data_IF_402508023301
#
_entry.id   IF_402508023301
#
_cell.length_a   1.000
_cell.length_b   1.000
_cell.length_c   1.000
_cell.angle_alpha   90.00
_cell.angle_beta   90.00
_cell.angle_gamma   90.00
#
_symmetry.space_group_name_H-M   'P 1'
#
loop_
_entity.id
_entity.type
_entity.pdbx_description
1 polymer ?
#
# COMPACT_ATOMS: atom_id res chain seq x y z
N UNK A 1 33.43 0.66 4.70
CA UNK A 1 33.23 2.12 4.43
C UNK A 1 32.56 1.91 3.30
N UNK A 2 31.76 2.95 2.83
CA UNK A 2 31.03 3.43 1.61
C UNK A 2 32.35 3.73 0.46
N UNK A 3 32.11 3.77 -0.33
CA UNK A 3 33.27 3.49 -1.81
C UNK A 3 32.62 5.34 -2.08
N UNK A 4 33.96 6.07 -2.68
CA UNK A 4 33.13 7.66 -3.12
C UNK A 4 32.06 7.79 -4.16
N UNK A 5 32.67 6.78 -5.16
CA UNK A 5 31.43 6.54 -6.00
C UNK A 5 30.11 6.26 -5.41
N UNK A 6 29.90 5.46 -4.30
CA UNK A 6 28.84 4.94 -3.72
C UNK A 6 27.96 6.04 -3.28
N UNK A 7 28.96 7.02 -2.78
CA UNK A 7 28.44 7.82 -1.88
C UNK A 7 27.53 9.28 -2.49
N UNK A 8 28.32 9.38 -3.70
CA UNK A 8 27.89 10.31 -4.79
C UNK A 8 26.76 10.01 -5.50
N UNK A 9 26.45 8.68 -5.83
CA UNK A 9 25.19 7.99 -6.13
C UNK A 9 24.30 8.02 -5.67
N UNK A 10 24.49 7.88 -4.28
CA UNK A 10 23.43 7.67 -2.95
C UNK A 10 22.89 9.56 -2.59
N UNK A 11 23.41 10.06 -2.31
CA UNK A 11 23.08 11.83 -2.40
C UNK A 11 22.61 11.83 -4.02
N UNK A 12 23.04 11.56 -5.18
CA UNK A 12 22.01 11.71 -6.25
C UNK A 12 21.00 11.10 -6.61
N UNK A 13 20.58 9.81 -5.86
CA UNK A 13 18.86 9.72 -5.66
C UNK A 13 18.59 9.92 -4.66
N UNK A 14 18.73 11.17 -3.58
CA UNK A 14 18.35 11.57 -2.53
C UNK A 14 17.86 12.56 -3.29
N UNK A 15 18.89 13.13 -3.82
CA UNK A 15 18.25 14.64 -4.61
C UNK A 15 17.10 14.05 -5.49
N UNK A 16 17.28 13.31 -6.28
CA UNK A 16 15.89 12.96 -7.70
C UNK A 16 14.99 12.48 -6.43
N UNK A 17 14.77 12.02 -5.86
CA UNK A 17 13.78 11.95 -4.40
C UNK A 17 13.06 12.82 -3.80
N UNK A 18 13.44 14.35 -3.59
CA UNK A 18 13.28 15.18 -3.23
C UNK A 18 12.96 16.30 -4.49
N UNK A 19 13.31 15.95 -5.48
CA UNK A 19 12.61 16.67 -6.37
C UNK A 19 11.49 16.20 -6.66
N UNK A 20 11.19 15.28 -6.98
CA UNK A 20 9.96 14.34 -7.25
C UNK A 20 8.94 14.54 -6.15
N UNK A 21 9.12 14.33 -5.12
CA UNK A 21 8.24 14.57 -3.90
C UNK A 21 8.02 16.42 -3.61
N UNK A 22 9.03 17.07 -4.08
CA UNK A 22 9.08 18.68 -4.03
C UNK A 22 9.05 19.19 -2.76
N UNK A 23 9.45 18.21 -2.33
CA UNK A 23 10.49 19.05 -0.78
C UNK A 23 11.52 18.28 -0.16
N UNK A 24 12.47 18.71 0.46
CA UNK A 24 13.60 18.32 1.36
C UNK A 24 13.11 17.05 2.10
N UNK A 25 13.89 16.16 2.52
CA UNK A 25 13.90 15.23 3.32
C UNK A 25 15.26 15.39 4.10
N UNK A 26 14.81 14.95 5.67
CA UNK A 26 15.85 14.58 6.14
C UNK A 26 16.91 13.08 6.25
N UNK A 27 17.66 12.81 6.37
CA UNK A 27 18.53 11.79 5.69
C UNK A 27 17.97 10.21 6.39
N UNK A 28 17.49 10.41 7.62
CA UNK A 28 16.93 9.35 8.19
C UNK A 28 15.59 9.09 7.39
N UNK A 29 14.56 9.80 6.69
CA UNK A 29 13.76 9.42 5.77
C UNK A 29 14.32 9.05 4.74
N UNK A 30 15.30 9.26 4.13
CA UNK A 30 15.91 9.07 3.02
C UNK A 30 16.79 7.28 3.14
N UNK A 31 17.41 7.31 4.02
CA UNK A 31 17.65 6.06 4.75
C UNK A 31 16.71 4.81 4.75
N UNK A 32 15.84 5.46 5.45
CA UNK A 32 13.87 4.07 5.03
C UNK A 32 13.63 4.00 3.85
N UNK A 33 13.72 5.18 2.81
CA UNK A 33 13.05 5.04 1.39
C UNK A 33 14.16 4.06 1.18
N UNK A 34 15.59 3.84 1.21
CA UNK A 34 16.53 2.72 0.76
C UNK A 34 16.23 1.13 1.29
N UNK A 35 16.18 1.92 3.03
CA UNK A 35 15.85 0.26 3.25
C UNK A 35 14.74 -0.70 3.19
N UNK A 36 13.57 0.32 2.30
CA UNK A 36 11.91 -0.15 1.78
C UNK A 36 12.65 -0.60 0.18
N UNK A 37 13.62 0.10 -0.73
CA UNK A 37 13.53 0.06 -1.43
C UNK A 37 14.39 -1.55 -1.38
N UNK A 38 15.65 -1.25 -0.82
CA UNK A 38 16.30 -2.78 -0.82
C UNK A 38 15.69 -3.78 0.04
N UNK A 39 14.56 -3.83 0.73
CA UNK A 39 14.08 -5.50 1.04
C UNK A 39 13.00 -5.80 -0.22
N UNK A 40 12.18 -4.57 -1.56
CA UNK A 40 11.11 -5.14 -1.60
C UNK A 40 11.19 -4.75 -3.21
N UNK A 41 12.34 -4.25 -3.67
CA UNK A 41 12.58 -3.61 -5.19
C UNK A 41 14.10 -4.38 -5.31
N UNK A 42 14.51 -5.08 -4.74
CA UNK A 42 16.01 -5.69 -5.09
C UNK A 42 17.15 -4.48 -5.57
N UNK A 43 16.97 -2.88 -4.57
CA UNK A 43 17.24 -2.15 -5.42
C UNK A 43 18.61 -2.38 -4.87
N UNK A 44 19.88 -1.48 -5.88
CA UNK A 44 21.00 -1.42 -5.62
C UNK A 44 21.56 0.00 -5.79
N UNK A 45 22.32 0.92 -5.16
CA UNK A 45 22.53 2.32 -5.48
C UNK A 45 23.56 2.26 -7.04
N UNK A 46 23.96 1.01 -6.50
CA UNK A 46 25.19 1.28 -8.19
C UNK A 46 24.11 0.39 -8.96
N UNK A 47 23.21 0.43 -9.13
CA UNK A 47 22.36 -0.35 -10.62
C UNK A 47 21.80 0.69 -11.48
N UNK A 48 21.93 0.32 -12.91
CA UNK A 48 21.65 1.05 -13.95
C UNK A 48 19.72 1.52 -13.06
N UNK A 49 19.21 0.52 -12.73
CA UNK A 49 17.81 0.78 -12.30
C UNK A 49 17.57 1.52 -11.54
N UNK A 50 18.40 1.79 -10.57
CA UNK A 50 18.25 3.01 -9.30
C UNK A 50 17.07 4.02 -9.20
N UNK A 51 17.80 4.66 -10.25
CA UNK A 51 17.11 5.71 -10.43
C UNK A 51 15.67 5.92 -10.63
N UNK A 52 14.93 4.98 -11.91
CA UNK A 52 13.88 4.48 -11.82
C UNK A 52 12.71 4.31 -10.97
N UNK A 53 13.72 3.39 -10.06
CA UNK A 53 12.94 2.97 -9.18
C UNK A 53 12.62 3.79 -7.74
N UNK A 54 13.49 5.11 -7.87
CA UNK A 54 13.97 5.59 -7.20
C UNK A 54 12.62 6.86 -7.12
N UNK A 55 12.64 7.28 -8.79
CA UNK A 55 10.95 8.10 -9.24
C UNK A 55 10.12 7.60 -8.72
N UNK A 56 10.01 5.81 -9.29
CA UNK A 56 8.80 5.64 -9.10
C UNK A 56 8.11 5.35 -7.51
N UNK A 57 9.04 5.02 -6.80
CA UNK A 57 8.26 5.25 -5.27
C UNK A 57 8.42 6.80 -4.77
N UNK A 58 9.19 7.85 -5.06
CA UNK A 58 8.78 9.00 -5.21
C UNK A 58 7.06 9.50 -5.51
N UNK A 59 7.27 9.22 -6.79
CA UNK A 59 5.91 9.17 -7.47
C UNK A 59 4.62 9.00 -6.23
N UNK A 60 4.94 7.65 -6.13
CA UNK A 60 3.99 7.05 -5.43
C UNK A 60 3.94 7.29 -3.53
N UNK A 61 5.20 8.35 -3.27
CA UNK A 61 4.82 8.70 -2.50
C UNK A 61 4.16 10.13 -2.02
N UNK A 62 4.22 10.89 -3.63
CA UNK A 62 3.61 12.17 -3.57
C UNK A 62 2.34 11.64 -3.63
N UNK A 63 1.92 11.11 -4.70
CA UNK A 63 0.39 10.96 -4.99
C UNK A 63 -0.42 10.09 -4.03
N UNK A 64 0.42 8.90 -3.30
CA UNK A 64 0.00 8.02 -2.23
C UNK A 64 0.55 8.04 -1.02
N UNK A 65 0.60 9.28 -0.26
CA UNK A 65 0.85 8.80 1.05
C UNK A 65 1.11 8.37 2.01
N UNK A 66 0.25 7.14 2.02
CA UNK A 66 0.02 5.95 2.84
C UNK A 66 0.92 4.52 1.97
N UNK A 67 2.32 5.06 1.68
CA UNK A 67 2.90 4.19 1.05
C UNK A 67 4.32 4.52 2.13
N UNK A 68 4.23 3.94 3.20
CA UNK A 68 4.84 3.91 4.59
C UNK A 68 5.06 2.64 4.70
N UNK A 69 6.37 2.25 5.15
CA UNK A 69 6.40 0.92 5.07
C UNK A 69 6.41 0.53 6.34
N UNK A 70 5.55 1.25 7.10
CA UNK A 70 5.85 1.03 8.65
C UNK A 70 4.06 0.63 8.61
N UNK A 71 3.44 0.48 7.61
CA UNK A 71 1.54 0.67 8.60
C UNK A 71 1.53 -0.70 8.24
N UNK A 72 0.92 -1.12 9.12
CA UNK A 72 0.55 -3.17 9.56
C UNK A 72 -0.10 -3.43 8.44
N UNK A 73 0.51 -4.44 7.74
CA UNK A 73 -0.22 -4.79 6.54
C UNK A 73 0.28 -4.84 5.41
N UNK A 74 1.51 -3.74 5.30
CA UNK A 74 2.66 -3.29 4.59
C UNK A 74 3.18 -4.68 3.26
N UNK A 75 3.69 -6.08 3.60
CA UNK A 75 3.84 -6.54 3.26
C UNK A 75 2.69 -7.63 2.41
N UNK A 76 1.82 -7.81 2.84
CA UNK A 76 0.37 -7.88 2.27
C UNK A 76 0.03 -7.43 0.85
N UNK A 77 0.29 -5.76 1.44
CA UNK A 77 -0.43 -4.89 0.25
C UNK A 77 0.65 -4.76 -0.97
N UNK A 78 1.74 -5.02 -0.54
CA UNK A 78 2.97 -4.97 -1.68
C UNK A 78 3.31 -6.59 -2.54
N UNK A 79 2.47 -7.66 -1.89
CA UNK A 79 2.60 -8.93 -2.48
C UNK A 79 1.62 -8.60 -3.33
N UNK A 80 0.08 -7.69 -2.83
CA UNK A 80 -0.71 -7.28 -3.75
C UNK A 80 -0.38 -6.65 -5.34
N UNK A 81 0.34 -5.63 -4.94
CA UNK A 81 1.18 -4.99 -5.82
C UNK A 81 1.70 -5.15 -6.77
N UNK A 82 3.06 -6.16 -6.09
CA UNK A 82 3.69 -6.87 -7.22
C UNK A 82 2.81 -7.61 -8.15
N UNK A 83 1.96 -8.36 -7.67
CA UNK A 83 1.33 -9.49 -8.39
C UNK A 83 0.73 -8.59 -9.98
N UNK A 84 0.10 -7.59 -8.85
CA UNK A 84 -0.54 -6.63 -10.63
C UNK A 84 0.39 -6.31 -11.39
N UNK A 85 1.69 -5.76 -10.43
CA UNK A 85 2.98 -4.80 -11.78
C UNK A 85 3.66 -5.88 -12.64
N UNK A 86 3.91 -7.10 -12.35
CA UNK A 86 4.36 -8.26 -12.74
C UNK A 86 3.34 -8.83 -14.12
N UNK A 87 2.15 -8.94 -14.20
CA UNK A 87 1.12 -8.88 -15.05
C UNK A 87 1.49 -8.64 -16.21
N UNK A 88 2.08 -7.61 -16.78
CA UNK A 88 2.31 -6.72 -17.74
C UNK A 88 1.66 -7.20 -19.37
N UNK A 89 -0.01 -7.26 -18.71
CA UNK A 89 -0.75 -6.73 -19.31
C UNK A 89 -1.79 -5.69 -19.40
N UNK A 90 -3.12 -5.73 -20.32
CA UNK A 90 -4.05 -4.85 -20.30
C UNK A 90 -5.18 -5.41 -19.63
N UNK A 91 -6.01 -4.87 -18.67
CA UNK A 91 -6.87 -5.44 -17.73
C UNK A 91 -8.22 -4.28 -18.08
N UNK A 92 -9.45 -5.39 -18.21
CA UNK A 92 -10.67 -4.13 -17.73
C UNK A 92 -11.06 -3.86 -16.92
N UNK A 93 -11.31 -2.57 -16.19
CA UNK A 93 -12.15 -2.59 -15.21
C UNK A 93 -12.61 -3.74 -14.67
N UNK A 94 -13.72 -4.04 -15.12
CA UNK A 94 -14.44 -5.21 -14.51
C UNK A 94 -13.31 -6.38 -14.21
N UNK A 95 -12.51 -6.67 -15.27
CA UNK A 95 -11.28 -7.57 -15.24
C UNK A 95 -10.53 -8.06 -14.11
N UNK A 96 -10.12 -6.63 -13.82
CA UNK A 96 -9.21 -6.24 -12.88
C UNK A 96 -10.26 -6.49 -11.42
N UNK A 97 -10.84 -6.06 -11.03
CA UNK A 97 -12.14 -6.26 -10.06
C UNK A 97 -12.12 -7.59 -10.01
N UNK A 98 -12.31 -8.60 -10.82
CA UNK A 98 -12.75 -9.37 -10.31
C UNK A 98 -11.25 -10.63 -10.11
N UNK A 99 -10.14 -10.26 -10.63
CA UNK A 99 -8.84 -10.77 -10.67
C UNK A 99 -8.60 -10.41 -9.07
N UNK A 100 -8.29 -8.97 -8.59
CA UNK A 100 -8.21 -8.65 -7.21
C UNK A 100 -9.28 -9.15 -6.44
N UNK A 101 -11.05 -9.26 -6.49
CA UNK A 101 -11.62 -10.26 -5.52
C UNK A 101 -10.93 -11.77 -4.91
N UNK A 102 -10.60 -12.29 -6.42
CA UNK A 102 -10.20 -13.57 -6.36
C UNK A 102 -9.07 -13.30 -5.61
N UNK A 103 -8.01 -12.64 -5.87
CA UNK A 103 -6.61 -12.82 -5.17
C UNK A 103 -6.52 -12.50 -3.92
N UNK A 104 -7.43 -11.39 -3.18
CA UNK A 104 -7.64 -10.91 -1.89
C UNK A 104 -8.72 -12.22 -0.78
N UNK A 105 -9.12 -13.12 -1.43
CA UNK A 105 -10.21 -14.08 -1.61
C UNK A 105 -11.35 -13.50 -0.60
N UNK A 106 -11.79 -12.46 -1.13
CA UNK A 106 -13.14 -11.81 -0.55
C UNK A 106 -14.07 -11.75 -1.77
N UNK A 107 -15.22 -11.58 -1.63
CA UNK A 107 -16.36 -11.55 -2.60
C UNK A 107 -16.65 -9.84 -3.14
N UNK A 108 -16.72 -9.80 -3.92
CA UNK A 108 -16.85 -8.53 -5.16
C UNK A 108 -18.55 -7.96 -4.65
N UNK A 109 -19.41 -8.48 -4.67
CA UNK A 109 -20.66 -8.13 -3.59
C UNK A 109 -20.58 -7.70 -2.60
N UNK A 110 -19.57 -7.90 -1.88
CA UNK A 110 -19.43 -7.13 -0.25
C UNK A 110 -18.26 -6.32 -0.19
N UNK A 111 -18.09 -5.40 -1.50
CA UNK A 111 -17.42 -4.16 -1.56
C UNK A 111 -18.57 -3.11 -2.61
N UNK A 112 -18.54 -2.29 -1.40
CA UNK A 112 -19.39 -1.27 -1.51
C UNK A 112 -19.28 -0.78 -3.20
N UNK A 113 -20.14 0.01 -4.09
CA UNK A 113 -19.69 1.01 -5.16
C UNK A 113 -18.86 1.97 -4.55
N UNK A 114 -19.06 2.56 -3.93
CA UNK A 114 -18.18 4.22 -3.46
C UNK A 114 -16.74 3.50 -3.25
N UNK A 115 -16.70 2.24 -2.67
CA UNK A 115 -15.60 1.90 -2.12
C UNK A 115 -14.44 1.71 -3.41
N UNK A 116 -14.99 0.57 -4.37
CA UNK A 116 -14.40 0.63 -5.66
C UNK A 116 -14.13 2.01 -6.09
N UNK A 117 -15.05 2.96 -6.44
CA UNK A 117 -14.51 4.21 -6.96
C UNK A 117 -13.53 5.11 -5.86
N UNK A 118 -13.29 4.60 -4.85
CA UNK A 118 -12.47 5.45 -4.07
C UNK A 118 -10.85 4.91 -4.08
N UNK A 119 -10.81 3.30 -4.54
CA UNK A 119 -9.89 2.51 -5.33
C UNK A 119 -9.21 3.02 -6.01
N UNK A 120 -9.77 3.22 -7.11
CA UNK A 120 -9.14 3.99 -8.32
C UNK A 120 -8.64 5.45 -7.99
N UNK A 121 -10.19 6.19 -7.74
CA UNK A 121 -9.27 7.65 -7.61
C UNK A 121 -8.43 7.86 -6.51
N UNK A 122 -8.62 6.87 -5.42
CA UNK A 122 -6.68 6.96 -4.63
C UNK A 122 -5.93 6.35 -5.22
N UNK A 123 -5.69 5.87 -6.55
CA UNK A 123 -5.06 5.56 -7.41
C UNK A 123 -4.98 6.82 -8.39
N UNK A 124 -5.55 7.62 -8.60
CA UNK A 124 -5.27 8.99 -10.01
C UNK A 124 -6.12 7.80 -11.24
N UNK A 125 -6.75 6.86 -11.10
CA UNK A 125 -7.56 6.55 -12.13
C UNK A 125 -8.99 6.66 -11.95
N UNK A 126 -9.67 7.35 -12.69
CA UNK A 126 -11.33 7.16 -13.00
C UNK A 126 -11.91 5.80 -13.33
N UNK A 127 -12.42 5.41 -12.53
CA UNK A 127 -12.74 3.63 -12.60
C UNK A 127 -13.65 3.84 -13.95
N UNK A 128 -13.86 2.89 -14.67
CA UNK A 128 -14.85 2.37 -15.75
C UNK A 128 -15.01 1.21 -15.89
N UNK A 129 -15.66 0.69 -15.85
CA UNK A 129 -16.28 -0.78 -15.94
C UNK A 129 -15.72 -1.63 -17.29
N UNK A 130 -15.57 -1.24 -18.57
CA UNK A 130 -15.03 -1.64 -19.65
C UNK A 130 -13.67 -0.79 -20.39
N UNK A 131 -13.40 0.37 -19.36
CA UNK A 131 -11.96 0.60 -19.64
C UNK A 131 -10.75 0.17 -19.32
N UNK A 132 -10.01 0.27 -20.28
CA UNK A 132 -8.91 -0.89 -20.62
C UNK A 132 -7.70 0.06 -19.29
N UNK A 133 -6.93 -0.56 -18.56
CA UNK A 133 -5.98 -0.04 -18.20
C UNK A 133 -5.06 -0.82 -18.14
N UNK A 134 -3.68 -0.19 -18.07
CA UNK A 134 -2.10 -0.99 -17.70
C UNK A 134 -2.16 -1.63 -16.24
N UNK A 135 -1.70 -2.89 -16.48
CA UNK A 135 -1.82 -3.96 -15.15
C UNK A 135 -0.51 -2.86 -13.82
N UNK A 136 0.26 -2.13 -14.73
CA UNK A 136 1.13 -1.33 -13.69
C UNK A 136 0.59 -0.16 -12.85
N UNK A 137 -0.53 0.51 -13.66
CA UNK A 137 -1.40 1.64 -13.34
C UNK A 137 -2.43 0.80 -11.67
N UNK A 138 -2.76 -0.30 -11.93
CA UNK A 138 -3.81 -0.85 -11.49
C UNK A 138 -2.90 -1.71 -10.39
N UNK A 139 -1.73 -2.04 -10.40
CA UNK A 139 -0.85 -2.63 -9.09
C UNK A 139 -1.10 -1.30 -8.24
N UNK A 140 -1.63 -0.39 -8.03
CA UNK A 140 -1.31 0.74 -6.97
C UNK A 140 -3.10 0.42 -6.38
N UNK A 141 -3.85 0.56 -7.23
CA UNK A 141 -5.47 0.41 -6.83
C UNK A 141 -5.72 -1.11 -5.86
N UNK A 142 -4.56 -1.74 -6.34
CA UNK A 142 -4.72 -3.20 -5.38
C UNK A 142 -4.22 -3.22 -4.14
N UNK A 143 -2.78 -2.64 -4.43
CA UNK A 143 -1.96 -1.57 -2.90
C UNK A 143 -3.07 -0.99 -2.04
N UNK A 144 -3.97 -0.23 -2.12
CA UNK A 144 -5.10 0.49 -1.66
C UNK A 144 -6.03 -0.28 -1.25
N UNK A 145 -6.82 -1.33 -2.60
CA UNK A 145 -7.72 -2.27 -1.79
C UNK A 145 -7.52 -3.17 -0.44
N UNK A 146 -6.44 -3.59 -0.94
CA UNK A 146 -5.62 -4.98 0.04
C UNK A 146 -5.77 -4.45 1.66
N UNK A 147 -5.58 -2.76 1.80
CA UNK A 147 -5.81 -2.14 3.18
C UNK A 147 -7.75 -2.27 2.94
N UNK A 148 -8.49 -2.36 3.07
CA UNK A 148 -9.72 -2.62 3.03
C UNK A 148 -9.78 -4.41 3.46
N UNK A 149 -9.30 -4.93 2.64
CA UNK A 149 -9.46 -6.11 3.16
C UNK A 149 -8.73 -6.60 4.20
N UNK A 150 -7.85 -5.94 4.51
CA UNK A 150 -7.02 -6.55 6.13
C UNK A 150 -8.10 -6.44 7.13
N UNK A 151 -8.21 -4.82 6.91
CA UNK A 151 -9.26 -4.06 7.81
C UNK A 151 -11.01 -5.00 8.03
N UNK A 152 -11.22 -5.76 7.10
CA UNK A 152 -12.41 -6.11 7.09
C UNK A 152 -12.15 -7.10 8.07
N UNK A 153 -11.10 -8.50 7.27
CA UNK A 153 -10.78 -9.58 8.24
C UNK A 153 -10.34 -9.17 10.20
N UNK A 154 -10.04 -7.86 10.00
CA UNK A 154 -9.47 -7.56 11.40
C UNK A 154 -10.70 -7.45 12.12
N UNK A 155 -11.81 -6.72 11.16
CA UNK A 155 -13.40 -6.19 12.55
C UNK A 155 -14.23 -7.58 12.56
N UNK A 156 -13.99 -8.75 11.51
CA UNK A 156 -14.78 -9.90 11.52
C UNK A 156 -14.38 -10.79 13.01
N UNK A 157 -13.22 -10.59 13.47
CA UNK A 157 -12.60 -11.28 14.35
C UNK A 157 -12.63 -10.56 15.41
N UNK A 158 -12.71 -9.33 15.78
CA UNK A 158 -13.30 -8.51 17.06
C UNK A 158 -14.55 -8.51 17.71
N UNK A 159 -15.93 -9.10 16.42
CA UNK A 159 -16.88 -9.50 16.71
C UNK A 159 -17.31 -10.45 17.05
N UNK A 160 -16.70 -11.59 17.33
CA UNK A 160 -16.63 -13.32 17.02
C UNK A 160 -15.93 -13.52 18.59
N UNK A 161 -15.57 -12.57 19.43
CA UNK A 161 -15.04 -12.24 20.85
C UNK A 161 -16.46 -12.59 21.63
N UNK A 162 -16.46 -13.50 22.43
CA UNK A 162 -18.11 -13.54 23.54
C UNK A 162 -18.46 -12.41 24.36
N UNK A 163 -19.02 -11.66 24.19
CA UNK A 163 -19.18 -10.78 25.83
C UNK A 163 -19.17 -11.51 26.93
N UNK A 164 -18.04 -11.32 27.73
CA UNK A 164 -17.69 -11.89 29.26
C UNK A 164 -18.76 -10.80 29.53
N UNK A 165 -19.82 -11.23 29.87
CA UNK A 165 -20.84 -10.35 30.88
C UNK A 165 -20.38 -10.27 32.60
N UNK A 166 -19.94 -9.07 32.85
CA UNK A 166 -18.95 -8.67 34.43
C UNK A 166 -20.60 -8.78 34.98
N UNK A 167 -21.03 -10.12 35.49
CA UNK A 167 -22.20 -9.89 36.86
C UNK A 167 -21.57 -9.02 37.70
N UNK A 168 -22.18 -8.17 37.50
CA UNK A 168 -21.92 -6.74 38.93
C UNK A 168 -22.97 -7.29 39.54
N UNK A 169 -22.12 -7.59 41.06
CA UNK A 169 -22.65 -8.10 42.47
C UNK A 169 -22.96 -6.87 42.90
N UNK A 170 -24.93 -6.74 43.13
CA UNK A 170 -25.34 -6.08 43.69
C UNK A 170 -25.14 -5.69 45.50
N UNK A 171 -23.90 -5.22 45.83
CA UNK A 171 -24.58 -4.96 47.27
C UNK A 171 -25.56 -4.30 47.59
N UNK A 172 -26.56 -5.09 48.63
CA UNK A 172 -27.67 -4.52 49.19
C UNK A 172 -26.95 -3.50 50.27
N UNK A 173 -27.32 -2.79 50.19
CA UNK A 173 -27.12 -1.37 51.18
C UNK A 173 -28.20 -1.15 52.10
N UNK A 174 -27.60 -1.61 53.49
CA UNK A 174 -28.84 -1.08 54.83
C UNK A 174 -29.44 -0.01 54.42
N UNK A 175 -30.33 0.75 54.83
CA UNK A 175 -31.09 1.45 55.57
C UNK A 175 -32.36 1.95 55.64
N UNK A 176 -33.27 1.52 56.82
CA UNK A 176 -34.52 1.89 57.36
C UNK A 176 -34.66 0.43 58.11
#
# INVERSE_FOLDING_TARGET
MASKRYCRLYRKLKRIYEREVGKEVADVTWQRVVSTLKQHFDFNVESSNAENLVKLIAGYKLRYGIFSGRTKGFNERWEAFNYFYQLDKQLSGKDFLTALTKYLKISLSSIPRSTRYYWFTKACLSYKTNESYESKDLALVAFIACKWAINKRSSVMKSAEPNNHKLTIGRSNIHG
#
